data_IF_686856598226
#
_entry.id   IF_686856598226
#
_cell.length_a   1.000
_cell.length_b   1.000
_cell.length_c   1.000
_cell.angle_alpha   90.00
_cell.angle_beta   90.00
_cell.angle_gamma   90.00
#
_symmetry.space_group_name_H-M   'P 1'
#
loop_
_entity.id
_entity.type
_entity.pdbx_description
1 polymer ?
#
# COMPACT_ATOMS: atom_id res chain seq x y z
N UNK A 1 44.66 -28.39 -49.75
CA UNK A 1 44.66 -26.98 -49.12
C UNK A 1 43.58 -27.02 -48.09
N UNK A 2 43.26 -27.07 -46.69
CA UNK A 2 42.11 -27.27 -45.95
C UNK A 2 41.41 -26.27 -45.64
N UNK A 3 40.49 -25.49 -46.07
CA UNK A 3 39.62 -24.42 -45.04
C UNK A 3 39.01 -24.45 -44.22
N UNK A 4 39.45 -23.76 -43.59
CA UNK A 4 38.89 -24.14 -41.99
C UNK A 4 37.80 -22.86 -41.38
N UNK A 5 36.29 -22.76 -41.37
CA UNK A 5 35.62 -21.85 -40.95
C UNK A 5 35.51 -21.77 -39.28
N UNK A 6 35.69 -20.99 -38.80
CA UNK A 6 35.37 -20.87 -37.67
C UNK A 6 34.02 -19.99 -37.16
N UNK A 7 32.78 -20.29 -37.56
CA UNK A 7 31.70 -20.16 -36.54
C UNK A 7 31.83 -18.92 -35.30
N UNK A 8 31.74 -18.21 -34.96
CA UNK A 8 31.88 -17.60 -33.25
C UNK A 8 30.35 -17.47 -33.43
N UNK A 9 29.40 -18.39 -32.75
CA UNK A 9 28.50 -17.87 -32.03
C UNK A 9 27.96 -17.38 -30.74
N UNK A 10 27.92 -16.00 -30.93
CA UNK A 10 27.95 -15.48 -29.32
C UNK A 10 26.57 -15.71 -29.06
N UNK A 11 26.24 -16.25 -27.97
CA UNK A 11 25.43 -16.67 -27.57
C UNK A 11 25.07 -15.40 -26.07
N UNK A 12 23.65 -14.59 -26.38
CA UNK A 12 23.47 -13.30 -25.25
C UNK A 12 22.39 -14.32 -24.57
N UNK A 13 23.29 -14.61 -23.77
CA UNK A 13 22.48 -15.19 -22.35
C UNK A 13 21.87 -14.03 -21.46
N UNK A 14 21.00 -13.28 -21.83
CA UNK A 14 19.74 -12.19 -21.35
C UNK A 14 20.17 -12.65 -19.27
N UNK A 15 20.91 -12.00 -18.93
CA UNK A 15 20.51 -12.38 -17.03
C UNK A 15 20.20 -11.54 -16.34
N UNK A 16 18.53 -11.84 -16.16
CA UNK A 16 17.82 -10.92 -14.69
C UNK A 16 18.60 -10.36 -13.75
N UNK A 17 18.80 -9.37 -13.82
CA UNK A 17 19.88 -9.05 -13.19
C UNK A 17 19.21 -8.97 -11.55
N UNK A 18 19.51 -9.95 -10.40
CA UNK A 18 19.80 -9.21 -9.51
C UNK A 18 20.03 -7.52 -9.36
N UNK A 19 19.56 -7.10 -7.95
CA UNK A 19 20.07 -5.92 -7.63
C UNK A 19 20.97 -5.99 -7.12
N UNK A 20 22.45 -6.17 -7.07
CA UNK A 20 23.33 -5.91 -6.31
C UNK A 20 23.46 -4.65 -5.78
N UNK A 21 23.97 -5.02 -4.30
CA UNK A 21 23.89 -3.66 -3.60
C UNK A 21 24.97 -2.66 -3.98
N UNK A 22 24.79 -1.55 -4.15
CA UNK A 22 25.44 -0.46 -4.98
C UNK A 22 27.35 -0.57 -4.11
N UNK A 23 28.24 -0.24 -4.44
CA UNK A 23 29.69 -0.22 -4.04
C UNK A 23 30.22 1.51 -3.61
N UNK A 24 28.88 1.40 -2.14
CA UNK A 24 29.33 2.68 -1.66
C UNK A 24 29.79 2.48 -0.24
N UNK A 25 30.49 3.61 0.45
CA UNK A 25 31.05 3.84 1.12
C UNK A 25 29.55 3.41 2.65
N UNK A 26 30.00 3.11 3.61
CA UNK A 26 28.75 3.87 4.71
C UNK A 26 28.12 4.97 5.08
N UNK A 27 29.15 5.79 4.76
CA UNK A 27 28.96 7.14 5.32
C UNK A 27 28.06 7.64 3.82
N UNK A 28 27.99 7.01 2.83
CA UNK A 28 27.48 7.40 1.43
C UNK A 28 26.33 7.08 1.16
N UNK A 29 26.15 5.94 2.29
CA UNK A 29 25.03 5.40 1.85
C UNK A 29 24.24 5.38 3.16
N UNK A 30 24.61 6.00 4.07
CA UNK A 30 23.80 6.63 4.95
C UNK A 30 22.87 7.80 4.63
N UNK A 31 24.07 8.74 3.82
CA UNK A 31 23.17 10.07 3.08
C UNK A 31 22.45 9.45 2.28
N UNK A 32 22.81 8.94 1.18
CA UNK A 32 21.62 8.58 0.09
C UNK A 32 20.24 7.91 0.93
N UNK A 33 20.50 7.19 1.72
CA UNK A 33 19.38 6.62 2.63
C UNK A 33 18.36 7.61 3.39
N UNK A 34 19.35 8.89 3.95
CA UNK A 34 18.48 9.88 4.69
C UNK A 34 17.93 10.60 3.85
N UNK A 35 18.20 11.10 2.55
CA UNK A 35 17.59 11.97 1.56
C UNK A 35 16.57 11.16 0.69
N UNK A 36 16.79 9.95 0.30
CA UNK A 36 15.88 9.14 -0.22
C UNK A 36 14.33 9.19 0.98
N UNK A 37 14.89 8.40 1.81
CA UNK A 37 13.53 8.48 2.97
C UNK A 37 13.00 9.89 3.80
N UNK A 38 13.69 10.92 3.60
CA UNK A 38 12.65 12.23 3.38
C UNK A 38 12.29 12.76 2.62
N UNK A 39 12.41 12.34 1.03
CA UNK A 39 12.16 12.47 -0.04
C UNK A 39 10.08 11.21 0.02
N UNK A 40 10.50 10.37 0.41
CA UNK A 40 9.28 9.63 0.64
C UNK A 40 8.40 9.46 1.54
N UNK A 41 8.83 10.05 3.11
CA UNK A 41 8.20 10.98 3.99
C UNK A 41 7.42 12.05 3.24
N UNK A 42 7.96 13.14 2.74
CA UNK A 42 7.12 14.06 1.80
C UNK A 42 6.13 13.79 1.58
N UNK A 43 6.14 12.90 0.33
CA UNK A 43 5.31 12.05 -0.21
C UNK A 43 3.93 11.57 0.21
N UNK A 44 4.28 10.97 1.31
CA UNK A 44 3.51 9.86 2.11
C UNK A 44 2.60 11.14 3.09
N UNK A 45 3.86 12.12 3.76
CA UNK A 45 2.40 13.03 4.19
C UNK A 45 1.43 13.77 3.15
N UNK A 46 2.18 13.93 2.06
CA UNK A 46 1.09 14.90 1.51
C UNK A 46 -0.30 14.26 0.63
N UNK A 47 0.14 12.69 0.27
CA UNK A 47 -0.78 11.87 0.33
C UNK A 47 -2.03 11.70 1.71
N UNK A 48 -1.01 11.37 3.13
CA UNK A 48 -1.93 11.21 3.70
C UNK A 48 -3.08 12.92 4.28
N UNK A 49 -2.45 14.08 4.30
CA UNK A 49 -2.84 15.04 4.52
C UNK A 49 -3.65 15.97 3.74
N UNK A 50 -2.85 15.82 2.65
CA UNK A 50 -3.60 16.75 1.79
C UNK A 50 -5.00 16.32 0.52
N UNK A 51 -4.54 14.84 0.47
CA UNK A 51 -5.29 13.67 -0.52
C UNK A 51 -4.09 14.10 -2.07
N UNK A 52 -3.13 14.59 -1.87
CA UNK A 52 -2.03 14.99 -2.98
C UNK A 52 -0.97 13.76 -3.22
N UNK A 53 -0.54 13.83 -4.36
CA UNK A 53 0.57 12.68 -4.70
C UNK A 53 1.07 13.67 -5.81
N UNK A 54 2.47 13.94 -5.54
CA UNK A 54 3.65 14.63 -6.54
C UNK A 54 3.87 13.32 -7.66
N UNK A 55 3.75 12.33 -7.17
CA UNK A 55 3.96 11.25 -7.73
C UNK A 55 3.37 10.08 -8.11
N UNK A 56 3.46 9.63 -9.41
CA UNK A 56 2.41 7.66 -9.35
C UNK A 56 3.25 6.99 -8.52
N UNK A 57 1.85 6.30 -7.95
CA UNK A 57 2.36 5.01 -6.63
C UNK A 57 3.60 4.00 -7.71
N UNK A 58 3.42 3.84 -8.58
CA UNK A 58 4.75 2.79 -9.33
C UNK A 58 6.23 3.54 -8.54
N UNK A 59 6.26 4.95 -8.61
CA UNK A 59 7.07 5.54 -8.79
C UNK A 59 7.88 5.51 -7.31
N UNK A 60 6.10 5.84 -6.25
CA UNK A 60 6.73 5.89 -5.28
C UNK A 60 7.60 4.53 -4.35
N UNK A 61 6.35 3.22 -5.13
CA UNK A 61 6.37 1.95 -4.63
C UNK A 61 7.87 1.44 -4.68
N UNK A 62 8.76 1.39 -6.19
CA UNK A 62 9.71 1.62 -6.74
C UNK A 62 10.89 2.23 -5.69
N UNK A 63 10.84 3.68 -5.39
CA UNK A 63 11.73 4.45 -4.77
C UNK A 63 11.75 3.68 -3.38
N UNK A 64 10.44 3.34 -2.66
CA UNK A 64 10.41 2.67 -1.13
C UNK A 64 11.21 1.09 -1.59
N UNK A 65 10.78 0.32 -2.82
CA UNK A 65 11.91 -0.65 -2.12
C UNK A 65 12.96 -0.57 -2.33
N UNK A 66 13.71 0.21 -3.03
CA UNK A 66 14.95 0.67 -3.13
C UNK A 66 15.56 1.28 -1.43
N UNK A 67 14.89 2.08 -0.71
CA UNK A 67 15.05 2.56 0.36
C UNK A 67 15.51 1.17 0.85
N UNK A 68 14.26 0.34 1.14
CA UNK A 68 14.28 -0.96 2.01
C UNK A 68 15.42 -1.69 1.63
N UNK A 69 15.77 -1.88 0.09
CA UNK A 69 16.92 -2.37 -0.17
C UNK A 69 18.01 -1.92 0.11
N UNK A 70 18.66 -1.00 0.04
CA UNK A 70 20.26 -0.12 0.70
C UNK A 70 19.56 -0.36 2.13
N UNK A 71 18.85 -0.10 2.63
CA UNK A 71 19.51 0.17 4.16
C UNK A 71 20.01 -1.67 4.36
N UNK A 72 19.36 -2.76 3.59
CA UNK A 72 19.29 -4.21 3.90
C UNK A 72 20.88 -4.17 3.63
N UNK A 73 21.25 -3.45 2.37
CA UNK A 73 22.69 -3.71 1.96
C UNK A 73 23.74 -3.21 3.26
N UNK A 74 23.47 -2.06 3.76
CA UNK A 74 24.07 -1.53 4.63
C UNK A 74 24.18 -1.61 5.85
N UNK A 75 23.10 -2.54 6.87
CA UNK A 75 23.00 -2.71 8.06
C UNK A 75 21.98 -1.61 8.64
N UNK A 76 21.71 -0.38 7.47
CA UNK A 76 21.38 0.96 8.49
C UNK A 76 19.73 0.87 9.34
N UNK A 77 19.79 1.10 10.30
CA UNK A 77 18.66 0.39 11.75
C UNK A 77 17.81 2.06 11.60
N UNK A 78 18.37 3.20 11.39
CA UNK A 78 17.47 4.35 11.54
C UNK A 78 16.14 3.66 10.63
N UNK A 79 15.28 4.76 12.13
CA UNK A 79 13.48 3.74 10.99
C UNK A 79 13.39 4.50 9.40
N UNK A 80 12.46 3.94 8.77
CA UNK A 80 11.90 4.15 7.69
C UNK A 80 10.36 5.23 8.28
N UNK A 81 10.40 6.12 7.54
CA UNK A 81 9.05 6.97 8.11
C UNK A 81 7.80 6.39 7.70
N UNK A 82 7.74 5.39 6.63
CA UNK A 82 6.42 4.21 6.76
C UNK A 82 5.92 3.68 8.12
N UNK A 83 6.60 3.37 9.23
CA UNK A 83 6.54 3.04 10.38
C UNK A 83 5.76 4.27 11.28
N UNK A 84 5.92 5.71 10.83
CA UNK A 84 4.95 6.61 11.27
C UNK A 84 3.83 6.71 11.46
N UNK A 85 3.26 6.49 12.02
CA UNK A 85 1.57 6.94 12.07
C UNK A 85 1.07 7.32 11.56
N UNK A 86 0.08 7.72 10.60
CA UNK A 86 -0.75 8.77 10.18
C UNK A 86 -1.03 9.40 11.59
N UNK A 87 -1.72 10.65 10.92
CA UNK A 87 -1.81 11.82 12.08
C UNK A 87 -2.85 11.00 12.80
N UNK A 88 -3.18 11.06 14.41
CA UNK A 88 -3.50 10.61 14.71
C UNK A 88 -4.84 11.54 15.40
N UNK A 89 -6.04 11.02 14.27
CA UNK A 89 -7.29 11.67 14.83
C UNK A 89 -7.62 11.12 16.18
N UNK A 90 -8.47 11.85 16.78
CA UNK A 90 -9.19 11.96 18.44
C UNK A 90 -9.69 10.49 18.15
N UNK A 91 -10.51 10.26 17.25
CA UNK A 91 -11.20 8.92 17.35
C UNK A 91 -10.91 7.26 17.42
N UNK A 92 -10.79 7.05 19.10
CA UNK A 92 -10.37 5.56 18.72
C UNK A 92 -11.64 4.63 18.01
N UNK A 93 -10.78 3.72 16.96
CA UNK A 93 -11.75 3.09 16.50
C UNK A 93 -12.61 1.87 17.64
N UNK A 94 -13.10 1.26 17.15
CA UNK A 94 -13.64 -0.17 18.13
C UNK A 94 -12.90 -1.39 17.80
N UNK A 95 -12.77 -1.22 16.67
CA UNK A 95 -11.98 -2.42 16.23
C UNK A 95 -10.87 -1.93 15.35
N UNK A 96 -9.23 -2.06 15.61
CA UNK A 96 -8.30 -1.54 15.09
C UNK A 96 -8.34 -2.18 13.34
N UNK A 97 -7.75 -1.50 12.33
CA UNK A 97 -7.35 -1.74 11.05
C UNK A 97 -5.74 -2.75 11.10
N UNK A 98 -6.06 -3.40 10.26
CA UNK A 98 -5.32 -3.95 10.15
C UNK A 98 -4.69 -4.43 8.64
N UNK A 99 -3.03 -3.48 8.44
CA UNK A 99 -2.79 -3.89 7.46
C UNK A 99 -2.76 -5.48 6.29
N UNK A 100 -3.09 -5.63 5.14
CA UNK A 100 -2.50 -6.92 4.15
C UNK A 100 -1.27 -6.91 3.45
N UNK A 101 -1.27 -7.98 3.75
CA UNK A 101 0.26 -8.13 2.94
C UNK A 101 0.44 -8.03 1.16
N UNK A 102 0.84 -7.24 0.98
CA UNK A 102 1.26 -7.71 -0.73
C UNK A 102 2.37 -8.89 -1.19
N UNK A 103 1.61 -9.87 -2.18
CA UNK A 103 2.50 -10.62 -2.37
C UNK A 103 2.29 -10.41 -4.17
N UNK A 104 3.67 -10.23 -4.66
CA UNK A 104 3.34 -9.01 -6.02
C UNK A 104 3.83 -10.80 -7.00
N UNK A 105 4.29 -12.04 -6.63
CA UNK A 105 4.98 -12.96 -7.43
C UNK A 105 3.71 -13.93 -7.51
N UNK A 106 3.52 -14.62 -8.61
CA UNK A 106 2.40 -15.53 -8.75
C UNK A 106 2.79 -17.05 -7.66
N UNK A 107 3.98 -17.03 -7.57
CA UNK A 107 4.92 -17.97 -6.95
C UNK A 107 4.20 -18.20 -5.51
N UNK A 108 4.34 -16.50 -5.14
CA UNK A 108 4.08 -16.62 -4.11
C UNK A 108 2.91 -16.86 -3.23
N UNK A 109 2.01 -16.52 -4.18
CA UNK A 109 0.64 -16.46 -4.27
C UNK A 109 0.34 -18.30 -3.85
N UNK A 110 0.99 -18.57 -4.80
CA UNK A 110 0.92 -20.37 -4.38
C UNK A 110 1.04 -21.14 -3.64
N UNK A 111 2.36 -20.64 -3.07
CA UNK A 111 2.88 -20.58 -1.88
C UNK A 111 2.35 -20.37 -0.32
N UNK A 112 1.53 -19.43 -0.68
CA UNK A 112 0.92 -18.74 0.39
C UNK A 112 -0.50 -19.56 0.51
N UNK A 113 -1.00 -19.61 -0.65
CA UNK A 113 -2.37 -20.63 -0.65
C UNK A 113 -2.35 -22.12 -0.03
N UNK A 114 -0.94 -22.94 -0.21
CA UNK A 114 -1.13 -23.97 -0.15
C UNK A 114 -1.44 -24.39 1.72
N UNK A 115 -2.04 -25.65 1.50
CA UNK A 115 -3.09 -26.33 2.76
C UNK A 115 -4.22 -25.51 3.01
N UNK A 116 -4.77 -23.99 2.39
CA UNK A 116 -6.06 -23.73 2.82
C UNK A 116 -7.32 -23.99 1.63
N UNK A 117 -8.65 -24.20 2.46
CA UNK A 117 -9.62 -24.35 1.63
C UNK A 117 -10.65 -23.46 1.90
N UNK A 118 -11.55 -23.13 1.28
CA UNK A 118 -12.81 -21.89 0.93
C UNK A 118 -12.08 -20.79 0.60
N UNK A 119 -11.22 -20.18 0.15
CA UNK A 119 -10.56 -19.53 -0.34
C UNK A 119 -11.60 -18.63 -1.15
N UNK A 120 -12.13 -17.17 -0.54
CA UNK A 120 -12.91 -16.12 -0.99
C UNK A 120 -11.73 -14.77 -1.40
N UNK A 121 -12.06 -14.58 -3.04
CA UNK A 121 -11.26 -13.65 -3.41
C UNK A 121 -11.91 -12.67 -3.63
N UNK A 122 -11.49 -11.67 -3.37
CA UNK A 122 -12.56 -9.96 -3.85
C UNK A 122 -11.76 -9.21 -4.63
N UNK A 123 -11.65 -8.25 -5.41
CA UNK A 123 -10.75 -7.18 -5.76
C UNK A 123 -10.55 -6.25 -4.72
N UNK A 124 -9.04 -5.84 -4.62
CA UNK A 124 -8.77 -5.07 -3.93
C UNK A 124 -9.16 -3.49 -4.45
N UNK A 125 -10.24 -2.90 -3.53
CA UNK A 125 -10.62 -1.78 -4.16
C UNK A 125 -9.43 -0.64 -3.92
N UNK A 126 -9.54 0.16 -4.57
CA UNK A 126 -8.45 1.51 -4.05
C UNK A 126 -9.01 2.60 -4.15
N UNK A 127 -9.10 2.87 -2.21
CA UNK A 127 -9.76 4.27 -1.96
C UNK A 127 -9.30 4.52 -0.20
N UNK A 128 -10.16 4.91 0.14
CA UNK A 128 -9.41 5.66 1.63
C UNK A 128 -10.64 4.48 2.31
N UNK A 129 -10.12 3.51 3.74
CA UNK A 129 -10.54 3.05 4.69
C UNK A 129 -11.44 3.65 5.27
N UNK A 130 -12.55 3.10 6.17
CA UNK A 130 -13.29 4.03 6.49
C UNK A 130 -14.05 2.52 7.93
N UNK A 131 -14.29 3.14 8.93
CA UNK A 131 -14.83 1.91 9.78
C UNK A 131 -16.52 2.99 10.35
N UNK A 132 -17.34 2.24 10.26
CA UNK A 132 -18.94 2.68 10.50
C UNK A 132 -19.62 2.19 11.55
N UNK A 133 -20.03 2.81 12.01
CA UNK A 133 -20.57 1.93 13.52
C UNK A 133 -22.12 2.31 13.83
N UNK A 134 -22.65 1.21 13.57
CA UNK A 134 -24.56 1.36 13.65
C UNK A 134 -24.76 1.16 15.10
N UNK A 135 -25.69 1.34 15.96
CA UNK A 135 -26.26 1.28 16.93
C UNK A 135 -27.92 1.12 16.41
N UNK A 136 -28.99 0.23 17.19
CA UNK A 136 -30.19 0.40 17.23
C UNK A 136 -30.60 0.32 15.66
N UNK A 137 -29.72 0.48 14.36
CA UNK A 137 -30.21 0.08 13.15
C UNK A 137 -29.79 1.48 12.46
N UNK A 138 -29.26 2.85 13.30
CA UNK A 138 -28.73 4.25 12.51
C UNK A 138 -27.03 4.05 12.80
N UNK A 139 -27.01 4.33 11.81
CA UNK A 139 -25.24 5.49 11.50
C UNK A 139 -25.25 6.02 12.17
N UNK A 140 -24.39 5.70 13.55
CA UNK A 140 -24.14 6.27 14.57
C UNK A 140 -22.60 7.54 14.45
N UNK A 141 -21.80 6.89 13.83
CA UNK A 141 -20.00 7.32 13.34
C UNK A 141 -19.85 6.61 12.10
N UNK A 142 -18.69 7.08 11.89
CA UNK A 142 -17.58 6.88 10.37
C UNK A 142 -16.06 7.65 11.13
N UNK A 143 -15.75 7.06 10.66
CA UNK A 143 -14.06 7.16 11.26
C UNK A 143 -13.21 6.43 10.64
N UNK A 144 -12.45 7.84 9.97
CA UNK A 144 -11.34 7.59 8.99
C UNK A 144 -10.48 6.44 9.25
N UNK A 145 -9.30 5.66 8.27
CA UNK A 145 -8.14 4.91 8.65
C UNK A 145 -7.33 5.54 9.69
N UNK A 146 -6.91 6.45 9.46
CA UNK A 146 -5.95 7.05 10.80
C UNK A 146 -4.80 6.31 10.23
N UNK A 147 -4.57 6.42 11.61
CA UNK A 147 -3.02 5.58 12.44
C UNK A 147 -3.44 3.98 12.50
N UNK A 148 -4.95 3.53 11.85
CA UNK A 148 -5.18 2.27 12.36
C UNK A 148 -5.80 2.01 13.61
N UNK A 149 -5.51 2.87 14.48
CA UNK A 149 -5.87 2.12 15.91
C UNK A 149 -6.80 3.57 16.55
N UNK A 150 -6.73 4.93 16.09
CA UNK A 150 -7.09 5.98 16.06
C UNK A 150 -7.32 6.69 14.75
N UNK A 151 -8.89 7.18 14.26
CA UNK A 151 -8.73 8.65 13.13
C UNK A 151 -9.46 9.38 13.15
N UNK A 152 -9.99 10.11 12.03
CA UNK A 152 -10.95 11.36 12.24
C UNK A 152 -12.54 11.25 12.13
N UNK A 153 -13.42 11.96 12.87
CA UNK A 153 -14.60 11.72 12.66
C UNK A 153 -15.09 12.15 11.20
N UNK A 154 -15.47 11.50 10.71
CA UNK A 154 -15.82 11.59 9.01
C UNK A 154 -17.43 11.69 9.02
N UNK A 155 -17.82 11.51 10.44
CA UNK A 155 -19.42 11.26 10.45
C UNK A 155 -20.54 11.95 9.69
N UNK A 156 -20.09 13.53 9.33
CA UNK A 156 -20.98 14.02 8.47
C UNK A 156 -20.60 14.23 7.66
N UNK A 157 -19.17 13.66 6.90
CA UNK A 157 -19.16 14.09 5.30
C UNK A 157 -19.78 12.31 4.89
N UNK A 158 -19.66 11.49 5.84
CA UNK A 158 -20.26 10.32 4.76
C UNK A 158 -20.89 10.04 4.92
N UNK A 159 -22.33 10.42 6.14
CA UNK A 159 -23.22 10.76 5.93
C UNK A 159 -24.26 11.60 4.58
N UNK A 160 -23.61 12.04 3.85
CA UNK A 160 -23.84 12.57 2.43
C UNK A 160 -23.44 11.42 1.28
N UNK A 161 -22.61 10.40 1.72
CA UNK A 161 -22.37 9.54 0.53
C UNK A 161 -23.41 8.74 0.14
N UNK A 162 -24.30 8.67 -0.89
CA UNK A 162 -25.20 7.96 -1.42
C UNK A 162 -25.25 6.37 -0.85
N UNK A 163 -24.57 5.67 -1.51
CA UNK A 163 -24.02 4.54 -1.01
C UNK A 163 -23.55 3.94 0.18
N UNK A 164 -23.62 4.65 1.39
CA UNK A 164 -23.18 4.22 2.40
C UNK A 164 -25.28 4.38 3.18
N UNK A 165 -25.57 3.43 3.42
CA UNK A 165 -26.57 3.28 3.83
C UNK A 165 -26.69 3.54 5.54
N UNK A 166 -28.01 4.80 5.94
CA UNK A 166 -28.14 5.71 7.05
C UNK A 166 -28.83 4.70 8.05
N UNK A 167 -29.55 3.91 7.46
CA UNK A 167 -29.97 2.91 8.25
C UNK A 167 -29.84 1.48 8.13
N UNK A 168 -30.04 0.57 9.02
CA UNK A 168 -29.75 -1.02 8.86
C UNK A 168 -30.97 -1.93 9.68
N UNK A 169 -30.85 -3.26 9.68
CA UNK A 169 -32.22 -4.22 10.27
C UNK A 169 -31.19 -5.46 10.44
N UNK A 170 -31.87 -6.11 11.56
CA UNK A 170 -31.45 -7.83 11.56
C UNK A 170 -30.47 -7.41 12.50
N UNK A 171 -28.99 -8.21 11.72
CA UNK A 171 -27.91 -8.82 12.00
C UNK A 171 -27.35 -7.32 12.44
N UNK A 172 -27.06 -6.60 11.37
CA UNK A 172 -26.53 -4.86 11.08
C UNK A 172 -27.12 -3.88 12.11
N UNK A 173 -27.86 -4.02 12.69
CA UNK A 173 -28.47 -2.92 13.38
C UNK A 173 -27.66 -2.36 14.40
N UNK A 174 -27.00 -3.47 15.11
CA UNK A 174 -25.27 -3.21 15.92
C UNK A 174 -24.28 -3.71 15.27
N UNK A 175 -23.60 -3.08 14.79
CA UNK A 175 -22.91 -3.69 13.94
C UNK A 175 -21.16 -2.61 14.04
N UNK A 176 -20.16 -3.29 13.78
CA UNK A 176 -19.19 -2.12 13.71
C UNK A 176 -18.83 -2.80 11.89
N UNK A 177 -18.54 -2.00 11.10
CA UNK A 177 -18.35 -2.57 9.69
C UNK A 177 -16.81 -1.95 9.07
N UNK A 178 -16.01 -2.35 8.36
CA UNK A 178 -14.81 -1.75 8.07
C UNK A 178 -14.85 -1.78 6.81
N UNK A 179 -14.26 -0.96 5.99
CA UNK A 179 -14.54 -1.05 4.38
C UNK A 179 -13.43 -0.05 4.10
N UNK A 180 -13.73 0.26 2.39
CA UNK A 180 -13.24 1.21 1.73
C UNK A 180 -14.36 2.39 1.01
N UNK A 181 -14.54 3.81 1.17
CA UNK A 181 -14.70 4.56 0.31
C UNK A 181 -14.06 4.91 -0.95
N UNK A 182 -14.92 5.13 -2.44
CA UNK A 182 -14.19 5.07 -3.16
C UNK A 182 -14.80 6.02 -4.26
N UNK A 183 -14.22 6.86 -5.44
CA UNK A 183 -15.51 7.25 -6.54
C UNK A 183 -15.25 6.17 -7.56
N UNK A 184 -16.37 5.95 -8.00
CA UNK A 184 -16.79 5.04 -8.89
C UNK A 184 -16.48 5.77 -10.26
N UNK A 185 -15.58 5.44 -10.94
CA UNK A 185 -14.95 5.48 -12.83
C UNK A 185 -15.41 4.52 -13.35
N UNK A 186 -16.35 5.45 -14.10
CA UNK A 186 -16.83 4.40 -15.29
C UNK A 186 -15.66 4.13 -16.36
N UNK A 187 -15.52 2.44 -16.70
CA UNK A 187 -14.14 2.10 -17.35
C UNK A 187 -12.80 1.97 -16.94
N UNK A 188 -12.73 2.63 -15.64
CA UNK A 188 -11.24 3.12 -15.33
C UNK A 188 -10.67 1.55 -14.99
N UNK A 189 -9.39 1.31 -15.40
CA UNK A 189 -8.38 0.71 -15.11
C UNK A 189 -7.43 0.99 -14.62
N UNK A 190 -7.09 1.10 -13.48
CA UNK A 190 -6.42 1.63 -12.41
C UNK A 190 -4.82 1.47 -13.44
N UNK A 191 -4.55 0.09 -13.23
CA UNK A 191 -3.05 -0.44 -14.20
C UNK A 191 -2.58 0.81 -15.47
N UNK A 192 -4.04 0.99 -16.29
CA UNK A 192 -3.58 1.66 -17.37
C UNK A 192 -3.86 3.46 -17.42
N UNK A 193 -4.75 3.25 -16.74
CA UNK A 193 -4.96 5.21 -16.00
C UNK A 193 -4.40 5.99 -15.06
N UNK A 194 -3.92 5.24 -13.84
CA UNK A 194 -3.09 6.16 -12.82
C UNK A 194 -4.65 5.78 -11.90
N UNK A 195 -4.70 6.63 -11.42
CA UNK A 195 -5.83 7.37 -9.97
C UNK A 195 -6.76 8.17 -10.83
#
# INVERSE_FOLDING_TARGET
MRKWLWAIGIGITAGYGQSACPAWTQAQAEQEVSRLNQQVAGWKNDYWLRGSSEVADDVYDRLFARLVEWRRCFAIKTPIIDDLPPPRGEMRHPVAHTGVRKLAEKADVARWMRGKTDLWVQPKVDGVAVTLVYRRGRLVQAISRGDGRAGEDWTAKVRQIPGVPKVTKGALANSVLQGELFLRRAGHIQKRMGE
#
